data_IF_995622110350
#
_entry.id   IF_995622110350
#
_cell.length_a   1.000
_cell.length_b   1.000
_cell.length_c   1.000
_cell.angle_alpha   90.00
_cell.angle_beta   90.00
_cell.angle_gamma   90.00
#
_symmetry.space_group_name_H-M   'P 1'
#
loop_
_entity.id
_entity.type
_entity.pdbx_description
1 polymer ?
#
# COMPACT_ATOMS: atom_id res chain seq x y z
N UNK A 1 51.02 19.96 -27.41
CA UNK A 1 52.50 19.06 -26.82
C UNK A 1 51.73 18.20 -25.62
N UNK A 2 51.87 16.88 -26.35
CA UNK A 2 51.92 15.73 -24.82
C UNK A 2 52.67 16.05 -23.84
N UNK A 3 51.79 16.25 -22.25
CA UNK A 3 52.47 15.61 -21.24
C UNK A 3 52.02 14.71 -20.75
N UNK A 4 53.04 13.49 -20.82
CA UNK A 4 53.24 12.47 -20.45
C UNK A 4 53.59 12.03 -18.74
N UNK A 5 52.23 12.13 -18.14
CA UNK A 5 52.56 11.50 -16.19
C UNK A 5 53.17 10.27 -16.21
N UNK A 6 54.46 10.31 -15.53
CA UNK A 6 54.89 8.81 -15.64
C UNK A 6 54.28 8.21 -14.15
N UNK A 7 53.49 8.70 -13.77
CA UNK A 7 52.60 8.31 -12.43
C UNK A 7 51.16 7.91 -12.60
N UNK A 8 50.67 7.12 -13.74
CA UNK A 8 49.95 6.06 -13.95
C UNK A 8 49.88 5.22 -13.85
N UNK A 9 49.32 4.51 -12.54
CA UNK A 9 49.22 2.83 -11.95
C UNK A 9 48.38 2.25 -12.85
N UNK A 10 48.88 1.12 -13.65
CA UNK A 10 47.65 0.39 -14.38
C UNK A 10 46.52 0.13 -13.41
N UNK A 11 45.62 0.58 -13.49
CA UNK A 11 44.24 0.35 -13.55
C UNK A 11 44.29 -1.28 -14.18
N UNK A 12 44.54 -2.25 -13.25
CA UNK A 12 43.59 -3.62 -13.29
C UNK A 12 41.81 -3.32 -13.26
N UNK A 13 41.65 -3.66 -14.81
CA UNK A 13 40.32 -3.58 -14.94
C UNK A 13 40.15 -4.59 -14.60
N UNK A 14 39.72 -5.19 -13.40
CA UNK A 14 38.98 -5.92 -12.97
C UNK A 14 37.05 -5.46 -12.57
N UNK A 15 36.89 -5.75 -14.39
CA UNK A 15 35.89 -5.98 -14.63
C UNK A 15 35.01 -6.96 -14.33
N UNK A 16 34.22 -7.15 -13.38
CA UNK A 16 33.44 -8.32 -13.28
C UNK A 16 32.42 -8.60 -14.68
N UNK A 17 32.07 -9.64 -14.96
CA UNK A 17 31.56 -10.09 -16.29
C UNK A 17 30.07 -9.33 -16.06
N UNK A 18 30.12 -8.73 -16.89
CA UNK A 18 28.64 -8.19 -17.33
C UNK A 18 27.48 -9.60 -17.59
N UNK A 19 27.47 -10.40 -16.26
CA UNK A 19 26.96 -11.75 -16.08
C UNK A 19 25.86 -12.14 -14.86
N UNK A 20 24.45 -11.54 -15.21
CA UNK A 20 23.28 -12.12 -14.74
C UNK A 20 22.89 -11.09 -13.29
N UNK A 21 22.55 -10.07 -13.60
CA UNK A 21 21.21 -10.05 -13.12
C UNK A 21 20.19 -11.38 -13.42
N UNK A 22 20.90 -12.30 -12.19
CA UNK A 22 19.45 -13.75 -12.07
C UNK A 22 18.47 -12.66 -11.73
N UNK A 23 17.64 -12.33 -12.46
CA UNK A 23 16.45 -11.97 -11.66
C UNK A 23 15.68 -13.01 -11.00
N UNK A 24 16.06 -12.85 -9.57
CA UNK A 24 15.58 -13.80 -8.49
C UNK A 24 14.45 -12.89 -8.36
N UNK A 25 13.56 -13.84 -8.96
CA UNK A 25 11.73 -13.01 -8.60
C UNK A 25 11.76 -11.88 -7.41
N UNK A 26 12.19 -11.17 -8.17
CA UNK A 26 11.09 -9.93 -6.82
C UNK A 26 10.16 -9.98 -6.64
N UNK A 27 9.37 -11.09 -6.58
CA UNK A 27 8.06 -11.47 -6.14
C UNK A 27 6.86 -11.35 -4.85
N UNK A 28 7.86 -10.96 -4.23
CA UNK A 28 7.35 -10.63 -2.71
C UNK A 28 7.79 -9.16 -2.34
N UNK A 29 8.54 -7.99 -3.11
CA UNK A 29 9.23 -6.95 -2.58
C UNK A 29 8.38 -5.72 -3.32
N UNK A 30 8.37 -4.69 -2.19
CA UNK A 30 7.74 -3.59 -2.85
C UNK A 30 8.71 -2.49 -3.40
N UNK A 31 8.04 -1.41 -4.01
CA UNK A 31 8.71 -0.55 -4.73
C UNK A 31 10.25 0.63 -3.56
N UNK A 32 9.90 0.28 -2.12
CA UNK A 32 10.77 0.47 -1.07
C UNK A 32 11.97 -0.29 -1.10
N UNK A 33 11.93 -1.62 -1.54
CA UNK A 33 12.89 -3.07 -1.18
C UNK A 33 12.51 -3.35 0.08
N UNK A 34 11.94 -3.14 0.58
CA UNK A 34 10.81 -3.93 1.58
C UNK A 34 9.86 -4.60 1.28
N UNK A 35 9.32 -5.51 2.12
CA UNK A 35 8.17 -6.65 1.80
C UNK A 35 6.35 -5.63 1.56
N UNK A 36 6.06 -6.54 -0.18
CA UNK A 36 4.86 -5.80 -0.64
C UNK A 36 3.77 -5.66 0.10
N UNK A 37 2.70 -4.61 -0.14
CA UNK A 37 1.31 -4.62 0.44
C UNK A 37 0.77 -5.52 1.01
N UNK A 38 1.04 -7.09 0.16
CA UNK A 38 0.25 -8.23 -0.23
C UNK A 38 0.84 -9.74 0.28
N UNK A 39 2.08 -8.99 1.13
CA UNK A 39 3.25 -10.36 0.76
C UNK A 39 2.76 -11.40 2.09
N UNK A 40 2.10 -10.58 3.43
CA UNK A 40 1.90 -11.51 4.31
C UNK A 40 0.84 -12.60 3.81
N UNK A 41 -0.46 -12.45 3.08
CA UNK A 41 -1.37 -13.11 2.47
C UNK A 41 -0.58 -13.95 1.60
N UNK A 42 0.04 -13.45 0.55
CA UNK A 42 1.05 -14.44 -0.43
C UNK A 42 1.63 -15.70 0.42
N UNK A 43 2.42 -15.46 1.46
CA UNK A 43 2.88 -16.48 2.37
C UNK A 43 2.02 -17.15 3.15
N UNK A 44 0.26 -16.70 3.27
CA UNK A 44 -0.48 -17.91 3.69
C UNK A 44 -0.66 -18.62 2.74
N UNK A 45 -1.01 -18.12 1.39
CA UNK A 45 -1.19 -18.66 0.25
C UNK A 45 -0.38 -20.16 -0.51
N UNK A 46 0.97 -19.38 -0.18
CA UNK A 46 2.31 -20.01 -0.24
C UNK A 46 2.18 -21.11 0.41
N UNK A 47 2.38 -21.11 2.08
CA UNK A 47 1.89 -21.87 3.16
C UNK A 47 1.11 -22.98 3.18
N UNK A 48 0.08 -22.55 2.20
CA UNK A 48 -1.06 -23.79 2.42
C UNK A 48 -0.83 -24.26 0.84
N UNK A 49 -0.06 -23.92 -0.41
CA UNK A 49 0.24 -24.76 -1.39
C UNK A 49 1.53 -25.82 -1.51
N UNK A 50 2.50 -25.26 0.06
CA UNK A 50 3.53 -26.67 0.71
C UNK A 50 2.67 -27.13 1.30
N UNK A 51 2.04 -27.28 2.19
CA UNK A 51 1.29 -28.24 2.64
C UNK A 51 0.13 -29.26 1.70
N UNK A 52 -0.06 -28.74 1.27
CA UNK A 52 -1.48 -29.52 0.10
C UNK A 52 -1.01 -29.84 -1.37
N UNK A 53 0.33 -29.97 -1.35
CA UNK A 53 0.84 -30.23 -2.51
C UNK A 53 2.25 -30.65 -2.77
N UNK A 54 2.40 -31.60 -3.84
CA UNK A 54 3.84 -32.10 -4.21
C UNK A 54 4.52 -31.64 -5.42
N UNK A 55 5.09 -31.93 -6.13
CA UNK A 55 6.32 -31.33 -7.04
C UNK A 55 5.39 -31.64 -8.70
N UNK A 56 4.69 -32.94 -8.17
CA UNK A 56 3.61 -33.36 -9.53
C UNK A 56 2.37 -33.67 -8.99
N UNK A 57 1.74 -33.62 -8.35
CA UNK A 57 0.20 -33.70 -7.75
C UNK A 57 -0.26 -31.93 -7.09
N UNK A 58 -0.54 -31.65 -8.16
CA UNK A 58 -1.54 -30.22 -8.03
C UNK A 58 -3.04 -29.82 -7.56
N UNK A 59 -3.69 -30.76 -7.02
CA UNK A 59 -5.14 -30.84 -7.00
C UNK A 59 -5.49 -30.67 -5.79
N UNK A 60 -4.45 -30.49 -4.75
CA UNK A 60 -4.51 -29.88 -3.13
C UNK A 60 -4.51 -28.25 -3.37
N UNK A 61 -4.17 -27.47 -4.46
CA UNK A 61 -4.41 -26.12 -4.78
C UNK A 61 -5.42 -25.70 -4.37
N UNK A 62 -6.69 -26.38 -4.52
CA UNK A 62 -7.83 -26.52 -4.80
C UNK A 62 -8.23 -25.75 -3.39
N UNK A 63 -7.86 -26.93 -2.02
CA UNK A 63 -7.88 -26.73 -0.11
C UNK A 63 -7.46 -25.19 -0.01
N UNK A 64 -7.13 -24.55 -1.26
CA UNK A 64 -6.36 -23.15 -0.32
C UNK A 64 -6.88 -22.39 -0.87
N UNK A 65 -8.37 -22.28 -1.13
CA UNK A 65 -9.30 -21.38 -2.02
C UNK A 65 -9.29 -19.81 -0.92
N UNK A 66 -9.80 -20.38 -0.05
CA UNK A 66 -9.60 -19.15 0.77
C UNK A 66 -8.44 -18.23 1.10
N UNK A 67 -7.27 -18.92 1.22
CA UNK A 67 -5.62 -18.35 1.32
C UNK A 67 -5.85 -17.50 -0.09
N UNK A 68 -6.28 -17.99 -1.07
CA UNK A 68 -6.47 -17.62 -2.57
C UNK A 68 -7.24 -16.23 -2.48
N UNK A 69 -8.34 -16.51 -1.79
CA UNK A 69 -9.65 -15.43 -2.13
C UNK A 69 -8.78 -14.07 -1.24
N UNK A 70 -8.28 -14.49 -0.48
CA UNK A 70 -7.73 -13.20 0.85
C UNK A 70 -6.67 -12.57 0.04
N UNK A 71 -5.88 -13.20 -0.74
CA UNK A 71 -4.38 -12.27 -1.11
C UNK A 71 -5.32 -11.80 -3.01
N UNK A 72 -6.59 -12.37 -3.57
CA UNK A 72 -6.97 -10.97 -4.58
C UNK A 72 -7.77 -10.17 -4.16
N UNK A 73 -8.08 -10.67 -2.84
CA UNK A 73 -9.17 -9.47 -2.27
C UNK A 73 -7.78 -8.05 -1.70
N UNK A 74 -6.91 -8.35 -1.40
CA UNK A 74 -5.75 -7.52 -1.02
C UNK A 74 -4.95 -6.96 -2.48
N UNK A 75 -5.22 -7.40 -3.44
CA UNK A 75 -4.82 -6.89 -4.68
C UNK A 75 -5.39 -6.15 -5.08
N UNK A 76 -6.70 -6.27 -5.04
CA UNK A 76 -7.99 -5.62 -5.90
C UNK A 76 -9.41 -5.00 -5.31
N UNK A 77 -8.95 -5.19 -4.06
CA UNK A 77 -9.91 -4.46 -3.34
C UNK A 77 -11.63 -4.89 -3.58
N UNK A 78 -11.92 -5.84 -4.12
CA UNK A 78 -13.17 -5.81 -4.95
C UNK A 78 -14.32 -5.56 -4.00
N UNK A 79 -14.22 -6.89 -2.67
CA UNK A 79 -15.30 -6.76 -1.70
C UNK A 79 -15.11 -5.66 -0.40
N UNK A 80 -13.75 -4.78 -0.38
CA UNK A 80 -14.21 -3.75 0.11
C UNK A 80 -14.83 -2.58 -0.96
N UNK A 81 -14.69 -2.15 -2.49
CA UNK A 81 -15.17 -1.55 -2.60
C UNK A 81 -16.92 -1.66 -2.97
N UNK A 82 -17.38 -2.68 -3.03
CA UNK A 82 -18.74 -3.28 -3.28
C UNK A 82 -19.38 -2.94 -1.66
N UNK A 83 -18.57 -3.10 -0.95
CA UNK A 83 -19.37 -2.62 0.75
C UNK A 83 -19.04 -1.60 0.70
N UNK A 84 -17.89 -0.39 0.64
CA UNK A 84 -18.42 0.60 0.74
C UNK A 84 -19.47 1.21 -0.12
N UNK A 85 -19.44 1.10 -1.10
CA UNK A 85 -20.46 1.49 -2.66
C UNK A 85 -22.08 1.30 -2.03
N UNK A 86 -22.08 -0.22 -0.97
CA UNK A 86 -23.50 -0.37 -0.74
C UNK A 86 -23.48 0.97 0.62
N UNK A 87 -22.73 0.60 1.31
CA UNK A 87 -22.55 1.77 2.80
C UNK A 87 -22.91 3.61 2.30
N UNK A 88 -22.10 3.63 1.22
CA UNK A 88 -22.37 5.08 0.79
C UNK A 88 -23.77 5.06 0.36
N UNK A 89 -24.76 4.09 -0.31
CA UNK A 89 -25.39 4.10 -1.08
C UNK A 89 -26.54 4.24 -0.15
N UNK A 90 -26.68 3.34 0.80
CA UNK A 90 -27.81 3.84 2.04
C UNK A 90 -27.70 5.11 3.25
N UNK A 91 -26.24 5.52 3.39
CA UNK A 91 -26.27 6.94 3.81
C UNK A 91 -26.73 7.65 3.16
N UNK A 92 -26.11 8.05 2.08
CA UNK A 92 -27.26 9.08 1.04
C UNK A 92 -28.86 8.57 0.96
N UNK A 93 -29.04 7.33 1.03
CA UNK A 93 -30.52 7.13 1.11
C UNK A 93 -30.79 7.76 2.78
N UNK A 94 -30.53 7.54 3.82
CA UNK A 94 -30.60 8.12 5.19
C UNK A 94 -30.55 9.48 5.32
N UNK A 95 -30.10 10.40 4.57
CA UNK A 95 -29.32 11.90 4.58
C UNK A 95 -30.48 12.03 3.96
N UNK A 96 -30.50 11.52 2.72
CA UNK A 96 -32.45 12.56 2.05
C UNK A 96 -33.32 12.37 2.75
N UNK A 97 -33.84 11.44 3.62
CA UNK A 97 -34.89 10.91 4.34
C UNK A 97 -34.84 11.94 5.68
N UNK A 98 -33.76 12.27 6.28
CA UNK A 98 -33.36 13.06 7.26
C UNK A 98 -32.67 14.39 7.48
N UNK A 99 -32.64 14.88 6.20
CA UNK A 99 -31.30 15.89 5.86
C UNK A 99 -31.85 17.07 6.73
N UNK A 100 -32.75 17.28 7.28
CA UNK A 100 -33.17 18.25 8.41
C UNK A 100 -32.65 18.12 10.22
N UNK A 101 -32.45 16.89 10.14
CA UNK A 101 -32.28 16.51 11.67
C UNK A 101 -30.89 16.29 11.77
N UNK A 102 -30.07 15.99 10.96
CA UNK A 102 -28.89 15.32 11.36
C UNK A 102 -27.60 16.85 11.16
N UNK A 103 -28.42 17.66 11.21
CA UNK A 103 -27.57 19.32 11.10
C UNK A 103 -26.37 19.40 12.29
N UNK A 104 -25.39 19.75 11.95
CA UNK A 104 -24.43 19.83 13.26
C UNK A 104 -24.86 20.78 13.75
N UNK A 105 -24.86 20.29 15.24
CA UNK A 105 -25.21 21.56 16.05
C UNK A 105 -24.22 22.56 16.03
N UNK A 106 -24.19 24.23 16.39
CA UNK A 106 -23.14 25.19 16.43
C UNK A 106 -22.30 24.55 17.25
N UNK A 107 -22.27 23.79 18.69
CA UNK A 107 -21.69 23.12 19.65
C UNK A 107 -20.90 22.17 19.24
N UNK A 108 -20.67 21.33 18.33
CA UNK A 108 -20.44 20.25 17.36
C UNK A 108 -19.02 20.65 16.55
N UNK A 109 -19.69 22.09 15.89
CA UNK A 109 -18.75 22.75 15.21
C UNK A 109 -17.87 23.49 15.95
N UNK A 110 -18.03 23.97 17.20
CA UNK A 110 -17.32 24.52 17.92
C UNK A 110 -15.98 23.64 18.50
N UNK A 111 -16.68 22.73 18.80
CA UNK A 111 -15.51 21.88 19.42
C UNK A 111 -14.52 20.74 18.74
N UNK A 112 -14.90 21.12 17.23
CA UNK A 112 -13.97 21.22 15.74
C UNK A 112 -12.85 21.84 15.62
N UNK A 113 -13.12 23.18 16.17
CA UNK A 113 -12.43 24.11 16.12
C UNK A 113 -12.35 25.02 14.86
N UNK A 114 -13.59 24.90 14.55
CA UNK A 114 -14.15 25.11 13.04
C UNK A 114 -14.74 26.78 13.14
N UNK A 115 -15.00 27.27 14.59
CA UNK A 115 -15.82 28.63 15.20
C UNK A 115 -15.06 29.25 15.99
N UNK A 116 -15.15 30.27 15.69
CA UNK A 116 -14.58 31.54 17.03
C UNK A 116 -13.15 31.33 17.13
N UNK A 117 -12.28 31.45 16.02
CA UNK A 117 -10.85 31.17 16.75
C UNK A 117 -10.10 32.64 15.90
N UNK A 118 -10.97 33.73 15.71
CA UNK A 118 -10.72 34.94 14.57
C UNK A 118 -9.72 35.39 15.90
N UNK A 119 -9.72 35.56 17.03
CA UNK A 119 -8.73 35.99 18.16
C UNK A 119 -7.42 34.87 18.24
N UNK A 120 -7.70 33.55 18.79
CA UNK A 120 -6.92 32.54 18.55
C UNK A 120 -5.83 32.91 17.41
N UNK A 121 -6.21 32.94 16.09
CA UNK A 121 -5.66 32.93 15.06
C UNK A 121 -4.92 34.29 14.73
N UNK A 122 -5.46 35.71 15.18
CA UNK A 122 -4.45 36.61 15.70
C UNK A 122 -3.23 36.45 16.50
N UNK A 123 -3.27 35.87 17.43
CA UNK A 123 -2.69 35.70 18.46
C UNK A 123 -1.57 34.98 17.98
N UNK A 124 -1.46 33.80 17.14
CA UNK A 124 -0.54 32.85 16.86
C UNK A 124 0.00 33.55 15.09
N UNK A 125 -0.78 34.40 14.42
CA UNK A 125 -0.48 35.54 13.00
C UNK A 125 0.34 36.88 13.48
N UNK A 126 0.52 37.32 14.65
CA UNK A 126 0.99 38.15 15.01
C UNK A 126 0.43 39.66 14.55
N UNK A 127 -0.61 40.14 13.69
CA UNK A 127 -1.26 40.81 12.79
C UNK A 127 -1.76 41.60 14.15
N UNK A 128 -1.36 42.80 14.55
CA UNK A 128 -1.52 43.37 14.92
C UNK A 128 -2.42 44.50 14.11
#
# INVERSE_FOLDING_TARGET
LRLHDPNRRPQSFIHPPIGACTSTMASGYGLHGGPSRCFPFWQELLGCYVVNTTGEDHSGKKKCGLALEDYYECLHHKKEAARTRALQAAYRKAESASARDNAPSAGQIRNLGLLGKEDDTKVVTGSS
#
